data_IF_250155220229
#
_entry.id   IF_250155220229
#
_cell.length_a   1.000
_cell.length_b   1.000
_cell.length_c   1.000
_cell.angle_alpha   90.00
_cell.angle_beta   90.00
_cell.angle_gamma   90.00
#
_symmetry.space_group_name_H-M   'P 1'
#
loop_
_entity.id
_entity.type
_entity.pdbx_description
1 polymer ?
#
# COMPACT_ATOMS: atom_id res chain seq x y z
N UNK A 1 -9.35 8.06 -22.20
CA UNK A 1 -8.18 7.71 -21.30
C UNK A 1 -6.89 7.11 -21.71
N UNK A 2 -7.54 5.40 -21.93
CA UNK A 2 -6.28 4.44 -21.93
C UNK A 2 -5.84 4.57 -23.28
N UNK A 3 -6.33 5.31 -23.84
CA UNK A 3 -5.66 5.48 -25.63
C UNK A 3 -4.48 6.65 -25.52
N UNK A 4 -4.93 7.41 -24.81
CA UNK A 4 -3.38 8.40 -24.28
C UNK A 4 -1.95 7.69 -23.58
N UNK A 5 -2.38 7.08 -22.99
CA UNK A 5 -1.25 6.26 -22.29
C UNK A 5 -0.72 5.41 -22.75
N UNK A 6 -0.93 4.69 -23.98
CA UNK A 6 -0.31 3.86 -25.12
C UNK A 6 0.28 4.43 -26.31
N UNK A 7 0.13 5.81 -26.21
CA UNK A 7 0.57 7.05 -26.64
C UNK A 7 1.64 7.79 -26.45
N UNK A 8 1.61 7.54 -25.01
CA UNK A 8 2.65 7.89 -23.42
C UNK A 8 3.80 6.98 -23.62
N UNK A 9 3.11 5.87 -23.83
CA UNK A 9 4.51 4.54 -24.25
C UNK A 9 5.09 4.50 -25.58
N UNK A 10 4.46 5.52 -26.38
CA UNK A 10 4.66 5.06 -27.75
C UNK A 10 5.24 6.49 -28.63
N UNK A 11 5.70 7.33 -27.88
CA UNK A 11 5.48 8.90 -28.22
C UNK A 11 5.42 10.51 -27.32
N UNK A 12 5.19 9.91 -26.18
CA UNK A 12 5.07 11.36 -24.95
C UNK A 12 6.41 11.89 -24.90
N UNK A 13 6.56 13.17 -24.45
CA UNK A 13 7.87 13.82 -24.26
C UNK A 13 9.20 13.19 -23.28
N UNK A 14 8.58 11.79 -22.50
CA UNK A 14 9.22 10.99 -21.62
C UNK A 14 9.44 9.48 -22.52
N UNK A 15 9.38 9.28 -23.24
CA UNK A 15 8.63 7.94 -24.23
C UNK A 15 10.22 7.54 -24.24
N UNK A 16 11.44 7.92 -24.81
CA UNK A 16 12.87 7.22 -24.29
C UNK A 16 13.04 7.16 -23.78
N UNK A 17 13.32 7.88 -22.40
CA UNK A 17 13.65 7.97 -21.53
C UNK A 17 12.99 6.45 -20.40
N UNK A 18 11.54 6.13 -20.81
CA UNK A 18 11.27 4.97 -20.34
C UNK A 18 11.76 4.00 -20.94
N UNK A 19 11.28 3.71 -22.35
CA UNK A 19 12.15 2.88 -23.01
C UNK A 19 13.60 2.66 -22.72
N UNK A 20 14.53 3.17 -22.59
CA UNK A 20 15.90 3.29 -21.93
C UNK A 20 15.99 2.91 -20.59
N UNK A 21 15.13 2.76 -19.75
CA UNK A 21 15.11 2.62 -18.50
C UNK A 21 14.40 0.92 -18.55
N UNK A 22 13.81 0.58 -19.48
CA UNK A 22 12.98 -0.42 -18.81
C UNK A 22 14.37 -1.95 -20.42
N UNK A 23 15.25 -1.13 -21.10
CA UNK A 23 15.98 -1.63 -22.16
C UNK A 23 17.08 -2.13 -20.82
N UNK A 24 16.99 -1.28 -20.04
CA UNK A 24 18.39 -1.43 -19.07
C UNK A 24 17.79 -2.82 -17.70
N UNK A 25 16.48 -2.27 -17.81
CA UNK A 25 16.22 -3.00 -16.18
C UNK A 25 16.28 -4.47 -16.95
N UNK A 26 15.22 -5.02 -18.37
CA UNK A 26 15.85 -5.82 -19.26
C UNK A 26 17.02 -6.71 -18.95
N UNK A 27 18.14 -6.03 -19.11
CA UNK A 27 19.68 -6.18 -19.30
C UNK A 27 20.02 -6.79 -17.40
N UNK A 28 19.16 -6.02 -16.68
CA UNK A 28 19.95 -6.25 -15.35
C UNK A 28 19.15 -7.79 -14.84
N UNK A 29 18.09 -7.76 -15.82
CA UNK A 29 17.15 -9.48 -15.38
C UNK A 29 17.58 -10.28 -16.35
N UNK A 30 18.89 -10.27 -17.14
CA UNK A 30 19.43 -11.41 -18.19
C UNK A 30 18.36 -11.27 -19.38
N UNK A 31 17.63 -10.26 -19.55
CA UNK A 31 16.72 -10.69 -21.01
C UNK A 31 17.40 -9.45 -21.85
N UNK A 32 16.96 -9.42 -23.01
CA UNK A 32 17.42 -8.86 -24.34
C UNK A 32 15.91 -8.00 -24.91
N UNK A 33 15.60 -7.05 -25.21
CA UNK A 33 14.43 -6.21 -25.99
C UNK A 33 15.33 -6.09 -27.49
N UNK A 34 15.00 -7.05 -28.19
CA UNK A 34 15.34 -6.87 -29.77
C UNK A 34 14.66 -5.71 -30.09
N UNK A 35 13.50 -5.97 -30.02
CA UNK A 35 12.60 -4.69 -30.64
C UNK A 35 11.07 -4.14 -29.47
N UNK A 36 11.95 -2.46 -29.45
CA UNK A 36 11.11 -2.28 -28.15
C UNK A 36 9.32 -2.07 -28.62
N UNK A 37 9.15 -1.65 -30.00
CA UNK A 37 8.18 -1.67 -30.40
C UNK A 37 7.08 -3.41 -30.68
N UNK A 38 8.16 -4.75 -29.93
CA UNK A 38 6.97 -5.91 -29.24
C UNK A 38 6.91 -5.91 -28.17
N UNK A 39 7.31 -4.63 -27.15
CA UNK A 39 6.40 -4.27 -26.04
C UNK A 39 4.80 -4.81 -25.62
N UNK A 40 4.70 -5.77 -24.87
CA UNK A 40 3.07 -6.00 -24.60
C UNK A 40 2.70 -5.04 -23.67
N UNK A 41 2.18 -3.88 -23.66
CA UNK A 41 1.41 -3.10 -22.31
C UNK A 41 -0.13 -3.12 -22.21
N UNK A 42 -0.10 -3.23 -21.07
CA UNK A 42 -1.73 -3.07 -20.49
C UNK A 42 -1.69 -2.47 -19.33
N UNK A 43 -2.68 -1.46 -19.77
CA UNK A 43 -3.02 -0.38 -18.56
C UNK A 43 -3.68 -1.53 -17.23
N UNK A 44 -3.52 -1.21 -16.09
CA UNK A 44 -4.08 -1.69 -15.32
C UNK A 44 -5.24 -0.83 -14.61
N UNK A 45 -6.31 -1.10 -14.33
CA UNK A 45 -7.42 -0.42 -14.05
C UNK A 45 -7.13 -0.54 -12.37
N UNK A 46 -7.91 0.12 -11.41
CA UNK A 46 -7.95 0.45 -10.13
C UNK A 46 -6.89 1.34 -9.64
N UNK A 47 -5.71 1.89 -9.79
CA UNK A 47 -5.17 2.51 -9.24
C UNK A 47 -5.94 4.15 -8.97
N UNK A 48 -6.23 4.67 -8.01
CA UNK A 48 -7.13 6.12 -7.58
C UNK A 48 -6.11 7.11 -8.12
N UNK A 49 -5.00 7.37 -7.56
CA UNK A 49 -3.69 7.85 -7.57
C UNK A 49 -2.77 7.91 -8.98
N UNK A 50 -2.59 7.01 -9.25
CA UNK A 50 -1.74 6.73 -10.31
C UNK A 50 -1.80 6.02 -12.09
N UNK A 51 -1.26 5.93 -12.50
CA UNK A 51 -1.25 5.60 -14.21
C UNK A 51 -0.80 4.14 -14.10
N UNK A 52 -0.99 2.93 -13.60
CA UNK A 52 -0.26 1.90 -13.72
C UNK A 52 -0.30 1.07 -15.17
N UNK A 53 0.88 0.86 -15.75
CA UNK A 53 0.59 -0.22 -17.16
C UNK A 53 1.72 -1.70 -16.29
N UNK A 54 1.26 -2.87 -16.85
CA UNK A 54 1.71 -4.10 -16.79
C UNK A 54 2.53 -3.79 -18.49
N UNK A 55 3.68 -4.12 -18.20
CA UNK A 55 4.73 -4.14 -19.22
C UNK A 55 5.25 -5.91 -19.58
N UNK A 56 5.34 -6.44 -20.84
CA UNK A 56 5.77 -7.82 -20.99
C UNK A 56 6.73 -7.81 -21.94
N UNK A 57 7.70 -8.27 -21.88
CA UNK A 57 8.55 -9.17 -23.17
C UNK A 57 9.14 -10.49 -22.54
N UNK A 58 9.66 -10.66 -23.74
CA UNK A 58 9.79 -12.61 -24.21
C UNK A 58 11.42 -12.82 -23.52
N UNK A 59 11.41 -13.37 -22.44
CA UNK A 59 13.05 -14.29 -21.86
C UNK A 59 13.65 -14.39 -22.35
N UNK A 60 14.75 -14.69 -22.51
CA UNK A 60 15.77 -15.31 -22.85
C UNK A 60 15.97 -16.81 -22.90
N UNK A 61 15.53 -16.92 -21.09
CA UNK A 61 15.81 -18.52 -20.66
C UNK A 61 14.53 -19.56 -21.29
N UNK A 62 13.59 -19.07 -21.11
CA UNK A 62 12.40 -20.35 -21.11
C UNK A 62 11.24 -20.08 -21.67
N UNK A 63 11.10 -18.75 -22.55
CA UNK A 63 10.02 -18.66 -23.63
C UNK A 63 8.53 -18.33 -23.12
N UNK A 64 9.06 -17.83 -21.37
CA UNK A 64 8.28 -17.09 -20.95
C UNK A 64 7.88 -15.90 -20.98
N UNK A 65 7.37 -14.58 -20.53
CA UNK A 65 7.61 -13.38 -20.66
C UNK A 65 7.59 -12.87 -19.11
N UNK A 66 8.52 -12.03 -19.43
CA UNK A 66 8.84 -10.97 -18.02
C UNK A 66 7.71 -10.06 -18.11
N UNK A 67 7.29 -10.00 -16.93
CA UNK A 67 6.34 -8.67 -16.54
C UNK A 67 7.19 -7.69 -15.59
N UNK A 68 6.82 -6.89 -15.48
CA UNK A 68 7.00 -5.44 -14.83
C UNK A 68 5.80 -4.34 -14.68
N UNK A 69 5.89 -3.63 -13.83
CA UNK A 69 4.54 -2.66 -14.03
C UNK A 69 5.81 -1.57 -14.05
N UNK A 70 5.24 -0.44 -14.79
CA UNK A 70 5.18 0.61 -14.82
C UNK A 70 4.21 1.85 -14.10
N UNK A 71 5.05 2.85 -12.93
CA UNK A 71 4.04 3.27 -12.71
C UNK A 71 4.15 4.90 -12.68
N UNK A 72 3.82 5.75 -13.38
CA UNK A 72 3.37 6.79 -13.96
C UNK A 72 3.03 7.69 -12.52
N UNK A 73 3.93 9.05 -12.43
CA UNK A 73 3.40 10.02 -10.96
C UNK A 73 1.91 10.61 -11.64
N UNK A 74 1.13 10.72 -10.99
CA UNK A 74 0.21 11.61 -11.06
C UNK A 74 0.23 12.40 -10.58
N UNK A 75 -0.86 13.58 -11.02
CA UNK A 75 -1.03 15.18 -10.77
C UNK A 75 -1.72 15.66 -10.02
N UNK A 76 -2.33 16.20 -8.78
CA UNK A 76 -3.43 16.72 -8.37
C UNK A 76 -3.86 16.39 -6.63
N UNK A 77 -3.01 15.14 -6.10
CA UNK A 77 -2.67 14.64 -4.91
C UNK A 77 -1.97 15.53 -3.89
N UNK A 78 -1.51 16.60 -3.71
CA UNK A 78 -0.29 16.96 -3.17
C UNK A 78 -1.27 17.53 -1.81
N UNK A 79 -2.45 17.50 -1.90
CA UNK A 79 -2.85 18.00 -0.35
C UNK A 79 -2.84 16.30 0.22
N UNK A 80 -3.16 15.94 -0.14
CA UNK A 80 -3.09 14.19 0.79
C UNK A 80 -1.55 13.25 0.36
N UNK A 81 -0.74 13.83 -0.18
CA UNK A 81 0.10 12.99 0.04
C UNK A 81 1.65 13.92 -0.74
N UNK A 82 2.69 13.57 0.07
CA UNK A 82 3.97 14.42 -0.28
C UNK A 82 4.39 13.33 -1.15
N UNK A 83 4.99 13.48 -2.24
CA UNK A 83 5.49 12.54 -3.75
C UNK A 83 7.04 12.71 -2.99
N UNK A 84 8.09 13.29 -2.50
CA UNK A 84 8.71 12.87 -1.71
C UNK A 84 8.87 11.95 -0.86
N UNK A 85 8.14 12.20 -0.12
CA UNK A 85 7.95 10.68 1.09
C UNK A 85 7.35 9.58 0.82
N UNK A 86 6.48 9.68 -0.16
CA UNK A 86 6.19 8.33 -0.94
C UNK A 86 7.12 7.92 -1.57
N UNK A 87 8.09 8.58 -2.83
CA UNK A 87 9.32 7.94 -3.23
C UNK A 87 10.09 7.07 -2.29
N UNK A 88 10.26 8.38 -1.53
CA UNK A 88 11.37 7.69 0.13
C UNK A 88 10.85 6.46 0.74
N UNK A 89 9.36 6.35 0.64
CA UNK A 89 8.71 5.13 1.24
C UNK A 89 9.07 4.22 0.79
N UNK A 90 8.38 4.24 -0.74
CA UNK A 90 8.63 3.06 -1.40
C UNK A 90 10.28 2.44 -2.05
N UNK A 91 10.88 3.38 -2.01
CA UNK A 91 12.01 2.58 -2.17
C UNK A 91 12.64 2.09 -0.53
N UNK A 92 12.63 2.78 0.11
CA UNK A 92 12.77 1.92 1.54
C UNK A 92 12.03 0.36 1.74
N UNK A 93 10.79 0.29 1.56
CA UNK A 93 9.91 -0.83 1.67
C UNK A 93 10.99 -1.88 0.51
N UNK A 94 11.03 -1.64 -0.66
CA UNK A 94 11.92 -2.31 -1.49
C UNK A 94 13.04 -2.78 -1.24
N UNK A 95 14.14 -1.91 -0.34
CA UNK A 95 15.21 -2.39 0.32
C UNK A 95 15.30 -3.13 1.32
N UNK A 96 13.77 -2.65 1.80
CA UNK A 96 13.60 -4.11 3.19
C UNK A 96 12.78 -5.25 2.80
N UNK A 97 12.77 -5.61 1.11
CA UNK A 97 11.90 -6.56 0.54
C UNK A 97 10.74 -7.02 1.37
N UNK A 98 10.16 -6.12 1.52
CA UNK A 98 8.73 -5.88 2.31
C UNK A 98 7.44 -5.18 1.48
N UNK A 99 7.90 -5.16 -0.20
CA UNK A 99 7.08 -5.32 -1.21
C UNK A 99 7.70 -5.38 -2.19
N UNK A 100 6.80 -4.63 -3.93
CA UNK A 100 7.47 -5.02 -4.80
C UNK A 100 8.93 -4.42 -5.11
N UNK A 101 10.00 -4.93 -5.88
CA UNK A 101 11.21 -4.29 -5.62
C UNK A 101 11.01 -3.06 -7.17
N UNK A 102 12.13 -2.17 -6.81
CA UNK A 102 11.77 -0.93 -7.07
C UNK A 102 13.39 -1.65 -8.54
N UNK A 103 13.15 -1.72 -9.31
CA UNK A 103 13.73 -1.73 -10.74
C UNK A 103 14.43 -1.12 -11.51
N UNK A 104 14.02 0.69 -11.55
CA UNK A 104 14.29 1.35 -12.22
C UNK A 104 13.46 2.65 -12.45
N UNK A 105 14.12 3.67 -12.40
CA UNK A 105 13.38 5.14 -12.15
C UNK A 105 13.58 5.61 -13.83
N UNK A 106 12.75 6.77 -13.74
CA UNK A 106 12.85 8.17 -14.88
C UNK A 106 12.45 8.97 -14.00
N UNK A 107 12.28 10.29 -15.09
CA UNK A 107 11.52 11.86 -13.80
C UNK A 107 10.22 11.42 -13.61
N UNK A 108 9.57 11.01 -14.40
CA UNK A 108 7.79 11.20 -14.49
C UNK A 108 7.02 9.77 -13.88
N UNK A 109 8.32 9.02 -12.95
CA UNK A 109 7.88 7.02 -12.65
C UNK A 109 8.68 5.91 -12.52
N UNK A 110 8.56 5.23 -12.16
CA UNK A 110 9.43 4.33 -11.74
C UNK A 110 8.75 2.84 -12.51
N UNK A 111 9.97 1.84 -12.88
CA UNK A 111 9.75 0.37 -12.71
C UNK A 111 9.66 -0.15 -11.90
N UNK A 112 8.25 -0.86 -11.49
CA UNK A 112 8.23 -2.09 -10.15
C UNK A 112 8.55 -3.08 -10.66
N UNK A 113 8.65 -4.92 -9.39
CA UNK A 113 8.55 -5.79 -9.70
C UNK A 113 7.38 -5.77 -10.21
N UNK A 114 6.98 -7.04 -10.99
CA UNK A 114 5.41 -8.11 -10.93
C UNK A 114 5.21 -8.56 -9.86
N UNK A 115 4.59 -8.72 -8.97
CA UNK A 115 4.18 -9.59 -8.29
C UNK A 115 3.12 -10.54 -8.56
N UNK A 116 3.69 -11.84 -8.67
CA UNK A 116 2.92 -12.88 -9.26
C UNK A 116 1.91 -13.36 -7.67
N UNK A 117 1.09 -12.67 -7.09
CA UNK A 117 0.00 -12.71 -6.57
C UNK A 117 -1.17 -12.12 -6.93
N UNK A 118 -2.50 -12.94 -5.80
CA UNK A 118 -3.92 -12.41 -5.79
C UNK A 118 -3.89 -11.64 -5.09
N UNK A 119 -4.31 -10.46 -5.09
CA UNK A 119 -5.26 -9.84 -3.63
C UNK A 119 -6.51 -10.52 -3.05
N UNK A 120 -6.66 -10.34 -1.62
CA UNK A 120 -7.48 -10.74 -0.61
C UNK A 120 -8.43 -10.48 -1.11
N UNK A 121 -9.96 -11.33 -0.37
CA UNK A 121 -11.50 -10.53 -0.65
C UNK A 121 -11.02 -10.50 1.00
N UNK A 122 -12.54 -9.82 1.48
CA UNK A 122 -13.27 -9.59 2.31
C UNK A 122 -13.70 -11.21 2.75
N UNK A 123 -13.50 -11.95 2.63
CA UNK A 123 -14.15 -13.50 3.06
C UNK A 123 -12.78 -13.98 2.87
N UNK A 124 -11.49 -13.69 2.78
CA UNK A 124 -10.46 -14.28 3.19
C UNK A 124 -9.84 -13.61 4.30
N UNK A 125 -10.33 -12.68 4.77
CA UNK A 125 -9.98 -12.03 6.20
C UNK A 125 -10.42 -12.70 6.89
N UNK A 126 -11.79 -13.61 7.20
CA UNK A 126 -12.53 -14.06 8.22
C UNK A 126 -11.80 -15.33 7.78
N UNK A 127 -10.68 -15.89 7.28
CA UNK A 127 -10.11 -17.48 7.44
C UNK A 127 -9.25 -17.22 8.38
N UNK A 128 -9.24 -18.09 9.37
CA UNK A 128 -8.37 -18.29 10.56
C UNK A 128 -6.79 -18.45 10.22
N UNK A 129 -6.58 -18.87 9.28
CA UNK A 129 -5.20 -19.68 8.74
C UNK A 129 -4.64 -18.04 7.78
N UNK A 130 -5.45 -17.57 7.16
CA UNK A 130 -5.03 -16.61 6.19
C UNK A 130 -5.28 -15.08 7.55
N UNK A 131 -5.50 -14.96 7.87
CA UNK A 131 -5.97 -14.25 9.31
C UNK A 131 -4.57 -13.99 10.11
N UNK A 132 -4.37 -15.49 10.57
CA UNK A 132 -2.92 -15.51 11.25
C UNK A 132 -1.29 -15.26 10.01
N UNK A 133 -1.32 -15.74 9.07
CA UNK A 133 -0.56 -14.76 8.00
C UNK A 133 -0.30 -13.59 7.77
N UNK A 134 -1.70 -12.36 7.85
CA UNK A 134 -1.95 -11.35 7.83
C UNK A 134 -1.05 -10.26 9.22
N UNK A 135 -1.32 -11.40 10.76
CA UNK A 135 -1.25 -11.11 11.89
C UNK A 135 0.19 -10.90 11.73
N UNK A 136 1.26 -12.02 11.04
CA UNK A 136 2.53 -12.31 11.66
C UNK A 136 3.24 -10.94 10.46
N UNK A 137 2.21 -10.78 9.24
CA UNK A 137 2.97 -9.82 8.17
C UNK A 137 2.70 -8.41 8.74
N UNK A 138 1.47 -8.09 9.57
CA UNK A 138 1.63 -6.88 10.04
C UNK A 138 2.74 -6.33 11.13
N UNK A 139 3.08 -7.65 12.13
CA UNK A 139 4.12 -7.33 13.02
C UNK A 139 5.45 -6.93 12.56
N UNK A 140 6.06 -7.94 11.43
CA UNK A 140 7.25 -7.59 10.89
C UNK A 140 7.07 -6.09 10.12
N UNK A 141 5.86 -6.00 9.27
CA UNK A 141 5.69 -4.39 8.87
C UNK A 141 6.01 -3.36 9.85
N UNK A 142 5.05 -3.22 11.27
CA UNK A 142 5.25 -2.44 12.38
C UNK A 142 6.79 -2.30 13.08
N UNK A 143 7.46 -3.51 12.46
CA UNK A 143 8.93 -3.25 13.35
C UNK A 143 10.29 -2.92 11.98
N UNK A 144 9.51 -2.47 11.01
CA UNK A 144 10.49 -1.71 10.14
C UNK A 144 11.10 -0.27 10.65
N UNK A 145 12.66 -0.60 9.98
CA UNK A 145 13.09 0.97 10.45
C UNK A 145 12.99 1.57 8.84
N UNK A 146 12.35 2.56 9.11
CA UNK A 146 11.83 3.78 7.97
C UNK A 146 12.39 5.18 8.75
N UNK A 147 12.81 5.82 7.55
CA UNK A 147 13.23 7.01 7.81
C UNK A 147 12.21 7.77 8.16
N UNK A 148 12.34 8.27 9.31
CA UNK A 148 11.76 9.90 9.44
C UNK A 148 11.48 9.88 11.41
N UNK A 149 10.81 10.33 11.97
CA UNK A 149 11.13 10.52 13.64
C UNK A 149 9.36 9.42 13.69
N UNK A 150 10.20 8.75 14.88
CA UNK A 150 8.98 7.50 15.51
C UNK A 150 8.32 8.23 16.84
N UNK A 151 7.38 9.50 15.79
CA UNK A 151 6.23 9.38 16.49
C UNK A 151 4.90 9.46 15.65
N UNK A 152 3.68 9.54 16.71
CA UNK A 152 2.38 9.56 15.54
C UNK A 152 1.86 10.58 14.84
N UNK A 153 1.99 9.84 13.45
CA UNK A 153 1.80 11.41 12.55
C UNK A 153 -0.16 11.31 12.41
N UNK A 154 -0.78 10.41 12.84
CA UNK A 154 -2.46 10.41 12.63
C UNK A 154 -3.03 11.66 13.00
N UNK A 155 -2.61 12.55 13.93
CA UNK A 155 -3.60 13.48 14.43
C UNK A 155 -2.77 14.95 13.76
N UNK A 156 -1.40 14.87 12.96
CA UNK A 156 -1.57 16.23 12.91
C UNK A 156 -2.20 15.47 11.18
N UNK A 157 -2.28 14.39 10.48
CA UNK A 157 -2.63 14.03 8.90
C UNK A 157 -4.22 14.84 9.29
N UNK A 158 -5.07 14.27 10.31
CA UNK A 158 -6.25 14.72 10.68
C UNK A 158 -6.99 16.34 10.75
N UNK A 159 -5.68 17.00 11.32
CA UNK A 159 -5.79 18.52 11.56
C UNK A 159 -5.95 18.98 9.69
N UNK A 160 -4.59 18.59 9.39
CA UNK A 160 -4.66 19.09 7.96
C UNK A 160 -5.37 18.98 6.82
N UNK A 161 -6.30 17.61 7.21
CA UNK A 161 -7.26 17.51 6.01
C UNK A 161 -8.39 18.27 6.65
N UNK A 162 -9.07 18.38 8.13
CA UNK A 162 -9.91 19.02 8.44
C UNK A 162 -9.71 20.28 7.93
N UNK A 163 -8.85 20.89 8.29
CA UNK A 163 -8.62 22.44 8.00
C UNK A 163 -8.62 22.77 6.38
N UNK A 164 -8.25 21.78 5.80
CA UNK A 164 -8.57 21.58 3.71
C UNK A 164 -10.02 21.81 3.68
N UNK A 165 -10.68 20.78 4.14
CA UNK A 165 -12.49 20.34 4.13
C UNK A 165 -13.04 21.50 4.51
N UNK A 166 -12.98 22.21 5.71
CA UNK A 166 -12.81 23.24 5.72
C UNK A 166 -12.91 24.40 4.74
N UNK A 167 -11.14 24.94 4.14
CA UNK A 167 -11.31 25.47 3.16
C UNK A 167 -11.97 25.47 1.75
N UNK A 168 -12.68 24.45 1.50
CA UNK A 168 -13.53 24.08 0.74
C UNK A 168 -14.95 24.02 0.52
N UNK A 169 -15.33 24.41 1.72
CA UNK A 169 -16.96 23.89 2.27
C UNK A 169 -17.39 25.87 2.13
N UNK A 170 -18.75 25.93 1.79
CA UNK A 170 -19.43 26.43 2.50
C UNK A 170 -19.79 26.61 3.50
N UNK A 171 -20.24 27.79 4.08
CA UNK A 171 -20.99 27.82 5.59
C UNK A 171 -22.34 27.07 6.01
N UNK A 172 -22.44 26.81 5.03
CA UNK A 172 -24.09 25.47 4.58
C UNK A 172 -23.32 24.85 5.31
N UNK A 173 -22.21 24.27 4.06
CA UNK A 173 -21.46 23.10 4.06
C UNK A 173 -21.32 22.52 5.60
N UNK A 174 -20.15 23.18 6.48
CA UNK A 174 -19.63 23.37 7.16
C UNK A 174 -20.48 22.93 8.46
N UNK A 175 -21.61 23.33 8.17
CA UNK A 175 -22.31 22.90 9.52
C UNK A 175 -23.27 21.92 9.28
N UNK A 176 -23.89 21.53 7.92
CA UNK A 176 -23.81 20.24 7.84
C UNK A 176 -23.58 19.43 7.71
N UNK A 177 -21.95 19.27 7.82
CA UNK A 177 -21.36 18.51 7.91
C UNK A 177 -20.42 18.03 9.58
N UNK A 178 -20.88 19.36 10.26
CA UNK A 178 -20.12 19.20 11.66
C UNK A 178 -18.35 19.57 11.50
N UNK A 179 -18.16 20.17 10.75
CA UNK A 179 -16.72 20.61 10.72
C UNK A 179 -15.91 21.40 11.51
N UNK A 180 -17.59 22.09 11.70
CA UNK A 180 -16.95 23.30 13.45
C UNK A 180 -16.80 22.72 14.79
N UNK A 181 -17.02 21.27 14.84
CA UNK A 181 -16.86 20.38 16.32
C UNK A 181 -15.73 19.43 15.85
N UNK A 182 -15.16 18.77 14.67
CA UNK A 182 -13.89 18.20 14.57
C UNK A 182 -12.81 18.86 15.19
N UNK A 183 -12.56 19.78 15.07
CA UNK A 183 -11.27 20.26 16.16
C UNK A 183 -10.94 20.01 17.31
N UNK A 184 -12.56 19.81 18.04
CA UNK A 184 -12.79 19.68 19.69
C UNK A 184 -13.02 18.15 19.77
N UNK A 185 -13.38 17.39 18.73
CA UNK A 185 -13.35 16.12 18.61
C UNK A 185 -11.87 15.23 18.58
N UNK A 186 -11.17 15.65 17.49
CA UNK A 186 -10.02 14.87 17.68
C UNK A 186 -8.69 15.90 18.88
N UNK A 187 -9.38 16.93 19.41
CA UNK A 187 -8.60 16.85 20.38
C UNK A 187 -8.99 15.96 21.88
N UNK A 188 -9.92 15.64 21.73
CA UNK A 188 -11.13 14.25 22.80
C UNK A 188 -10.07 13.33 22.63
N UNK A 189 -9.65 13.00 21.14
CA UNK A 189 -9.20 11.89 21.00
C UNK A 189 -7.96 11.67 21.46
N UNK A 190 -7.57 12.92 21.29
CA UNK A 190 -5.80 12.81 21.31
C UNK A 190 -5.65 12.78 22.83
N UNK A 191 -6.37 13.53 24.09
CA UNK A 191 -6.42 13.45 25.30
C UNK A 191 -6.88 12.23 25.97
N UNK A 192 -7.89 11.73 25.08
CA UNK A 192 -8.48 9.79 25.52
C UNK A 192 -6.83 9.09 25.42
N UNK A 193 -6.61 8.62 24.09
CA UNK A 193 -5.83 7.79 23.46
C UNK A 193 -4.30 7.71 23.58
N UNK A 194 -4.06 9.34 23.80
CA UNK A 194 -2.13 9.83 24.44
C UNK A 194 -2.02 9.38 25.96
N UNK A 195 -3.26 8.73 26.79
CA UNK A 195 -3.03 8.24 28.01
C UNK A 195 -2.36 7.16 28.21
N UNK A 196 -0.97 7.32 28.85
CA UNK A 196 -0.43 5.51 29.08
C UNK A 196 1.00 5.81 27.84
N UNK A 197 1.18 4.45 27.82
CA UNK A 197 2.37 3.55 26.66
C UNK A 197 1.77 3.55 25.87
N UNK A 198 2.29 4.17 24.58
CA UNK A 198 1.78 3.22 23.17
C UNK A 198 2.88 2.44 22.21
N UNK A 199 2.86 1.41 21.91
CA UNK A 199 3.56 1.23 21.09
C UNK A 199 3.87 1.94 20.09
N UNK A 200 4.91 2.61 19.19
CA UNK A 200 4.60 3.34 17.70
C UNK A 200 5.43 2.36 17.25
N UNK A 201 4.96 1.88 15.65
CA UNK A 201 5.56 1.40 15.06
C UNK A 201 5.17 1.93 13.66
N UNK A 202 5.65 1.15 12.72
CA UNK A 202 5.57 1.84 10.83
C UNK A 202 4.06 1.01 10.80
N UNK A 203 3.37 2.27 10.52
CA UNK A 203 1.91 1.52 9.91
C UNK A 203 1.68 1.75 8.83
N UNK A 204 0.89 0.65 8.17
CA UNK A 204 0.14 1.04 7.00
C UNK A 204 -0.70 1.82 7.03
N UNK A 205 -1.72 1.54 7.72
CA UNK A 205 -2.86 2.63 8.25
C UNK A 205 -3.79 2.96 7.05
N UNK A 206 -3.92 1.60 6.52
CA UNK A 206 -5.11 1.21 5.20
C UNK A 206 -4.98 0.34 4.98
N UNK A 207 -4.67 -1.11 6.07
CA UNK A 207 -4.73 -2.36 5.51
C UNK A 207 -5.84 -3.20 5.57
N UNK A 208 -6.53 -2.70 4.09
CA UNK A 208 -8.05 -3.27 3.69
C UNK A 208 -7.43 -4.67 2.82
N UNK A 209 -8.19 -5.61 2.16
CA UNK A 209 -7.89 -7.08 1.72
C UNK A 209 -7.16 -6.90 0.60
N UNK A 210 -7.48 -5.27 -0.46
CA UNK A 210 -6.83 -4.88 -1.96
C UNK A 210 -5.64 -4.95 -1.58
N UNK A 211 -4.88 -4.30 -0.45
CA UNK A 211 -3.57 -3.92 -0.25
C UNK A 211 -3.07 -5.47 0.44
N UNK A 212 -3.21 -6.33 0.18
CA UNK A 212 -2.91 -7.76 0.68
C UNK A 212 -2.60 -8.77 -0.29
N UNK A 213 -1.39 -8.75 -0.67
CA UNK A 213 -1.55 -9.81 -1.82
C UNK A 213 -1.12 -11.32 -1.28
N UNK A 214 -1.90 -12.78 -1.63
CA UNK A 214 -0.76 -13.89 -1.22
C UNK A 214 -0.51 -14.18 -2.24
N UNK A 215 0.81 -14.78 -2.22
CA UNK A 215 1.20 -15.70 -3.35
C UNK A 215 0.68 -17.16 -3.19
N UNK A 216 -0.10 -18.07 -4.30
CA UNK A 216 -0.82 -18.75 -4.16
C UNK A 216 -0.05 -20.23 -3.75
N UNK A 217 1.31 -20.24 -4.45
CA UNK A 217 2.06 -21.89 -3.88
C UNK A 217 2.64 -21.66 -3.04
N UNK A 218 3.62 -20.43 -2.19
CA UNK A 218 3.73 -20.34 -1.33
C UNK A 218 3.36 -19.81 0.12
N UNK A 219 2.14 -19.46 -0.25
CA UNK A 219 1.14 -18.37 0.87
C UNK A 219 2.02 -17.18 1.18
N UNK A 220 3.10 -16.63 1.08
CA UNK A 220 4.10 -15.43 1.22
C UNK A 220 3.02 -14.26 0.93
N UNK A 221 2.71 -13.49 2.28
CA UNK A 221 1.92 -12.34 2.26
C UNK A 221 3.08 -10.97 1.94
N UNK A 222 2.27 -10.67 0.88
CA UNK A 222 2.89 -9.10 0.79
C UNK A 222 2.10 -7.88 0.42
N UNK A 223 2.21 -7.00 1.59
CA UNK A 223 1.15 -6.12 1.56
C UNK A 223 1.88 -4.87 0.32
N UNK A 224 0.72 -3.80 0.22
CA UNK A 224 1.40 -2.61 -0.95
C UNK A 224 0.47 -1.84 -1.15
N UNK A 225 0.89 -0.68 -1.27
CA UNK A 225 -0.30 0.69 -1.25
C UNK A 225 0.09 1.70 0.00
N UNK A 226 1.50 1.45 0.27
CA UNK A 226 1.86 2.35 1.58
C UNK A 226 1.29 3.98 1.73
N UNK A 227 0.54 4.81 0.73
CA UNK A 227 1.02 5.61 0.71
C UNK A 227 0.20 6.53 2.09
N UNK A 228 -0.63 6.00 2.57
CA UNK A 228 -1.05 6.19 3.89
C UNK A 228 0.18 5.83 5.15
N UNK A 229 1.31 5.17 4.96
CA UNK A 229 1.91 4.66 5.84
C UNK A 229 2.82 6.01 6.58
N UNK A 230 2.63 5.54 7.98
CA UNK A 230 3.26 5.91 8.17
C UNK A 230 3.80 5.60 10.15
N UNK A 231 4.60 6.24 10.76
CA UNK A 231 4.71 6.13 12.15
C UNK A 231 3.71 6.25 13.45
N UNK A 232 2.83 5.19 13.59
CA UNK A 232 1.42 5.60 14.02
C UNK A 232 1.69 4.50 15.76
N UNK A 233 0.89 4.65 16.66
CA UNK A 233 0.44 3.44 17.52
C UNK A 233 -0.53 1.98 16.63
N UNK A 234 0.50 1.11 16.76
CA UNK A 234 0.02 0.18 16.06
C UNK A 234 -0.99 -0.85 16.70
N UNK A 235 -2.09 -0.33 17.78
CA UNK A 235 -2.82 -0.42 17.79
C UNK A 235 -4.18 0.29 17.22
N UNK A 236 -3.95 1.41 16.39
CA UNK A 236 -4.91 2.28 15.45
C UNK A 236 -4.65 1.45 14.29
N UNK A 237 -3.65 0.86 13.84
CA UNK A 237 -3.68 0.15 12.64
C UNK A 237 -4.17 -1.05 12.49
N UNK A 238 -4.13 -2.00 13.73
CA UNK A 238 -4.69 -3.22 13.95
C UNK A 238 -6.24 -3.34 14.01
N UNK A 239 -6.57 -2.00 15.03
CA UNK A 239 -8.34 -1.68 14.71
C UNK A 239 -8.45 -0.90 13.64
N UNK A 240 -8.01 -0.70 12.75
CA UNK A 240 -7.85 -0.33 11.33
C UNK A 240 -8.52 -1.49 10.33
N UNK A 241 -7.98 -2.22 10.89
CA UNK A 241 -7.70 -3.75 10.14
C UNK A 241 -9.19 -4.79 10.02
N UNK A 242 -9.53 -4.35 11.09
CA UNK A 242 -10.57 -4.83 11.90
C UNK A 242 -11.87 -4.38 11.32
N UNK A 243 -12.08 -2.84 11.05
CA UNK A 243 -12.95 -2.08 10.68
C UNK A 243 -12.89 -2.36 9.74
N UNK A 244 -11.99 -2.88 8.59
CA UNK A 244 -11.63 -2.83 7.07
C UNK A 244 -12.04 -4.56 6.86
N UNK A 245 -13.02 -5.53 7.88
CA UNK A 245 -13.23 -6.65 7.88
C UNK A 245 -15.30 -6.41 7.41
N UNK A 246 -15.76 -5.07 8.08
CA UNK A 246 -16.97 -5.15 7.67
C UNK A 246 -17.08 -4.45 6.31
N UNK A 247 -16.46 -3.97 5.51
CA UNK A 247 -16.25 -3.75 3.78
C UNK A 247 -16.43 -4.64 3.22
N UNK A 248 -17.30 -4.73 2.12
CA UNK A 248 -17.01 -5.44 0.72
C UNK A 248 -16.88 -4.58 -0.58
N UNK A 249 -16.18 -3.91 -0.97
CA UNK A 249 -16.06 -2.74 -2.07
C UNK A 249 -16.07 -3.93 -3.32
N UNK A 250 -16.57 -5.03 -3.43
CA UNK A 250 -16.53 -6.04 -4.39
C UNK A 250 -18.21 -6.30 -4.53
N UNK A 251 -18.75 -5.29 -3.56
CA UNK A 251 -20.38 -5.35 -3.69
C UNK A 251 -20.93 -4.48 -4.76
N UNK A 252 -22.21 -4.87 -4.73
CA UNK A 252 -23.11 -3.67 -5.32
C UNK A 252 -23.31 -2.53 -4.65
N UNK A 253 -22.95 -2.67 -3.38
CA UNK A 253 -23.20 -1.12 -2.64
C UNK A 253 -21.79 -0.94 -2.13
N UNK A 254 -20.89 -0.74 -2.25
CA UNK A 254 -19.32 -0.70 -1.80
C UNK A 254 -19.04 0.28 -0.38
N UNK A 255 -20.04 1.26 -0.38
CA UNK A 255 -20.02 2.39 0.67
C UNK A 255 -20.85 1.83 1.83
N UNK A 256 -21.73 0.47 1.33
CA UNK A 256 -22.56 0.14 3.02
C UNK A 256 -21.58 -0.76 3.75
N UNK A 257 -21.01 -0.48 5.06
CA UNK A 257 -20.32 -1.39 5.92
C UNK A 257 -21.29 -2.30 6.83
N UNK A 258 -21.21 -3.45 6.80
CA UNK A 258 -22.13 -4.37 7.11
C UNK A 258 -21.16 -4.50 9.05
N UNK A 259 -21.66 -4.02 10.15
CA UNK A 259 -21.20 -4.02 11.45
C UNK A 259 -21.73 -5.19 12.23
N UNK A 260 -22.22 -6.26 11.36
CA UNK A 260 -22.66 -7.47 11.87
C UNK A 260 -21.28 -8.50 11.62
N UNK A 261 -20.32 -7.95 11.08
CA UNK A 261 -19.29 -9.17 10.59
C UNK A 261 -18.36 -8.56 11.43
N UNK A 262 -18.19 -7.26 12.10
CA UNK A 262 -17.12 -7.04 12.69
C UNK A 262 -16.55 -8.57 14.08
N UNK A 263 -15.06 -8.40 13.76
CA UNK A 263 -14.56 -9.80 14.33
C UNK A 263 -15.12 -9.60 15.78
N UNK A 264 -15.33 -10.61 16.54
CA UNK A 264 -15.99 -11.03 18.02
C UNK A 264 -14.50 -10.92 18.85
N UNK A 265 -14.79 -10.89 19.89
CA UNK A 265 -13.81 -10.85 20.90
C UNK A 265 -12.71 -11.79 20.50
N UNK A 266 -13.04 -13.10 20.34
CA UNK A 266 -12.08 -14.43 20.78
C UNK A 266 -11.67 -14.36 19.07
N UNK A 267 -11.83 -13.70 17.73
CA UNK A 267 -10.73 -14.02 16.85
C UNK A 267 -9.82 -12.23 17.09
N UNK A 268 -10.63 -11.54 17.58
CA UNK A 268 -9.61 -10.47 17.59
C UNK A 268 -8.52 -10.77 18.79
N UNK A 269 -8.80 -11.53 19.90
CA UNK A 269 -7.49 -12.55 20.25
C UNK A 269 -7.25 -13.38 19.90
N UNK A 270 -7.48 -14.31 18.70
CA UNK A 270 -6.15 -14.80 18.06
C UNK A 270 -5.31 -14.52 17.03
N UNK A 271 -6.07 -12.75 15.88
CA UNK A 271 -5.43 -12.24 15.36
C UNK A 271 -4.02 -11.37 16.53
N UNK A 272 -4.80 -10.43 17.77
CA UNK A 272 -3.24 -10.43 18.69
C UNK A 272 -2.29 -11.05 19.01
N UNK A 273 -2.89 -12.54 19.49
CA UNK A 273 -1.63 -13.20 19.75
C UNK A 273 -1.29 -13.93 18.55
N UNK A 274 -1.42 -14.13 17.63
CA UNK A 274 -0.72 -14.47 16.20
C UNK A 274 0.08 -13.32 15.51
N UNK A 275 0.02 -12.12 16.00
CA UNK A 275 1.14 -11.01 15.81
C UNK A 275 1.81 -10.91 16.78
N UNK A 276 1.28 -11.45 18.32
CA UNK A 276 2.70 -10.79 19.15
C UNK A 276 3.33 -12.11 19.25
N UNK A 277 3.02 -13.12 18.96
CA UNK A 277 3.79 -14.51 18.99
C UNK A 277 4.90 -14.34 17.65
N UNK A 278 4.78 -13.28 16.59
CA UNK A 278 5.73 -13.52 15.53
C UNK A 278 6.89 -13.13 15.74
N UNK A 279 7.10 -12.69 16.88
CA UNK A 279 8.97 -12.55 17.43
C UNK A 279 9.25 -12.89 17.44
N UNK A 280 9.52 -14.63 18.11
CA UNK A 280 10.67 -15.33 17.60
C UNK A 280 11.22 -16.09 16.35
N UNK A 281 10.89 -16.15 15.16
CA UNK A 281 11.00 -16.56 14.00
C UNK A 281 12.57 -16.08 13.40
N UNK A 282 12.93 -15.03 13.82
CA UNK A 282 14.48 -14.41 12.56
C UNK A 282 15.11 -14.55 14.23
N UNK A 283 15.55 -14.80 15.52
CA UNK A 283 16.54 -14.79 16.05
C UNK A 283 16.54 -16.21 16.31
N UNK A 284 16.00 -16.96 16.18
CA UNK A 284 15.80 -19.18 16.42
C UNK A 284 16.36 -19.30 15.05
N UNK A 285 16.49 -18.45 13.95
CA UNK A 285 17.36 -19.57 12.80
C UNK A 285 18.96 -19.31 12.53
N UNK A 286 19.45 -18.09 13.73
CA UNK A 286 20.74 -17.95 13.79
C UNK A 286 21.22 -18.34 14.36
N UNK A 287 20.35 -18.96 15.28
CA UNK A 287 21.39 -20.22 16.96
C UNK A 287 21.53 -21.25 16.60
N UNK A 288 21.43 -21.91 15.05
CA UNK A 288 22.08 -23.23 14.62
C UNK A 288 22.12 -22.96 13.47
N UNK A 289 23.44 -21.98 13.00
CA UNK A 289 24.81 -22.34 12.44
C UNK A 289 26.18 -22.17 12.91
#
# INVERSE_FOLDING_TARGET
>A
MAIKAIELLKGGENHEEIMEVLAAVAADLGDVIDDLNSLQVKPLKGAMTNEVFEVNWPTKSDGHQRKVLVRLYGEGIEVFFNRVDEIQTFESMSKHGQGPRLLGRFTTGRVEEFIHAKTLSAADLRDPEISALVASKMREFHNLHMPGTKKAQLWQRLRKWHSHAKSLCSPKDIKNFGLEHLDTEINMLVELLSQGYQEIGFCHNDLQYGNIMMDEDTRAITLIDYEYASYNPVAYDLANHFCEMVANYHSDQPHVLDYTKYPGLEERQRFVYNYLSSEDVEHALHAFV
#
